data_IF_195791460682
#
_entry.id   IF_195791460682
#
_cell.length_a   1.000
_cell.length_b   1.000
_cell.length_c   1.000
_cell.angle_alpha   90.00
_cell.angle_beta   90.00
_cell.angle_gamma   90.00
#
_symmetry.space_group_name_H-M   'P 1'
#
loop_
_entity.id
_entity.type
_entity.pdbx_description
1 polymer ?
#
# COMPACT_ATOMS: atom_id res chain seq x y z
N UNK A 1 0.74 -27.10 5.33
CA UNK A 1 1.99 -26.88 6.36
C UNK A 1 2.92 -25.77 5.84
N UNK A 2 3.69 -25.34 6.65
CA UNK A 2 4.65 -24.31 6.90
C UNK A 2 4.03 -22.69 6.59
N UNK A 3 3.77 -22.17 7.88
CA UNK A 3 4.86 -20.71 7.42
C UNK A 3 5.53 -20.73 8.47
N UNK A 4 6.08 -20.74 8.22
CA UNK A 4 7.73 -20.30 9.64
C UNK A 4 7.14 -18.76 9.30
N UNK A 5 6.33 -18.32 10.39
CA UNK A 5 6.20 -16.96 9.99
C UNK A 5 7.33 -16.29 10.65
N UNK A 6 8.48 -15.51 10.13
CA UNK A 6 9.60 -14.62 11.31
C UNK A 6 8.79 -14.10 12.05
N UNK A 7 8.76 -13.67 13.62
CA UNK A 7 8.13 -13.10 15.02
C UNK A 7 7.87 -11.59 14.40
N UNK A 8 6.45 -11.71 14.60
CA UNK A 8 6.06 -10.90 14.06
C UNK A 8 6.48 -9.22 14.90
N UNK A 9 6.73 -8.45 14.92
CA UNK A 9 6.92 -7.13 16.10
C UNK A 9 5.92 -6.53 16.08
N UNK A 10 5.35 -6.91 17.25
CA UNK A 10 3.85 -6.60 17.60
C UNK A 10 3.99 -5.53 19.02
N UNK A 11 5.04 -5.17 19.63
CA UNK A 11 5.29 -3.99 20.65
C UNK A 11 5.15 -3.02 20.18
N UNK A 12 3.80 -2.32 20.87
CA UNK A 12 3.22 -0.71 20.51
C UNK A 12 4.38 0.73 20.23
N UNK A 13 5.24 0.26 20.98
CA UNK A 13 6.21 1.00 21.13
C UNK A 13 7.40 1.26 20.24
N UNK A 14 7.34 -0.01 19.64
CA UNK A 14 8.66 -0.65 18.57
C UNK A 14 7.92 -0.38 17.46
N UNK A 15 6.78 -0.68 17.35
CA UNK A 15 6.02 -0.41 15.97
C UNK A 15 5.84 0.84 15.57
N UNK A 16 5.83 1.97 16.72
CA UNK A 16 5.45 3.55 16.88
C UNK A 16 7.09 3.59 15.96
N UNK A 17 8.06 3.55 16.66
CA UNK A 17 9.59 3.75 16.03
C UNK A 17 9.20 3.24 14.47
N UNK A 18 9.15 2.14 14.25
CA UNK A 18 9.35 1.23 12.86
C UNK A 18 8.56 2.40 11.70
N UNK A 19 7.37 2.75 12.14
CA UNK A 19 5.97 3.50 11.46
C UNK A 19 7.15 4.73 11.19
N UNK A 20 8.09 5.49 11.97
CA UNK A 20 8.39 6.44 12.22
C UNK A 20 9.36 6.63 10.61
N UNK A 21 10.07 5.59 11.34
CA UNK A 21 11.52 5.13 10.19
C UNK A 21 10.82 5.24 8.94
N UNK A 22 10.24 3.96 8.57
CA UNK A 22 9.32 4.19 7.11
C UNK A 22 8.91 5.24 6.77
N UNK A 23 8.08 5.92 7.49
CA UNK A 23 7.76 7.58 7.02
C UNK A 23 9.19 8.61 6.58
N UNK A 24 10.18 8.43 7.02
CA UNK A 24 11.25 9.25 6.66
C UNK A 24 12.15 8.30 5.59
N UNK A 25 12.26 6.93 5.82
CA UNK A 25 13.00 6.55 4.59
C UNK A 25 12.01 6.57 3.14
N UNK A 26 10.92 6.21 3.38
CA UNK A 26 10.09 6.52 1.99
C UNK A 26 10.00 8.08 1.44
N UNK A 27 9.93 9.02 2.26
CA UNK A 27 9.79 10.92 2.31
C UNK A 27 11.75 10.89 1.18
N UNK A 28 12.47 10.19 2.32
CA UNK A 28 13.80 10.48 1.39
C UNK A 28 13.72 9.70 -0.12
N UNK A 29 13.25 8.58 -0.13
CA UNK A 29 13.21 7.63 -1.53
C UNK A 29 12.40 8.18 -2.49
N UNK A 30 11.42 9.29 -2.14
CA UNK A 30 10.27 9.77 -2.65
C UNK A 30 10.73 11.67 -3.60
N UNK A 31 11.62 11.23 -4.71
CA UNK A 31 11.87 12.13 -5.59
C UNK A 31 10.60 12.64 -6.20
N UNK A 32 10.19 13.55 -6.29
CA UNK A 32 9.51 14.18 -6.82
C UNK A 32 8.57 13.97 -8.62
N UNK A 33 9.20 12.90 -9.19
CA UNK A 33 9.23 12.76 -10.33
C UNK A 33 8.09 12.03 -11.16
N UNK A 34 7.68 11.24 -10.74
CA UNK A 34 6.51 10.17 -10.95
C UNK A 34 5.62 10.04 -10.06
N UNK A 35 4.85 11.22 -9.68
CA UNK A 35 3.76 11.33 -9.27
C UNK A 35 2.75 10.31 -10.21
N UNK A 36 2.02 8.83 -9.15
CA UNK A 36 0.91 8.42 -9.98
C UNK A 36 -0.48 9.95 -9.59
N UNK A 37 -1.34 9.81 -10.20
CA UNK A 37 -1.97 10.84 -10.62
C UNK A 37 -2.75 10.95 -9.86
N UNK A 38 -3.23 9.47 -8.69
CA UNK A 38 -3.91 9.48 -7.74
C UNK A 38 -3.69 8.52 -6.67
N UNK A 39 -3.93 8.84 -5.51
CA UNK A 39 -3.46 8.07 -4.07
C UNK A 39 -3.28 6.87 -4.40
N UNK A 40 -2.15 6.19 -3.71
CA UNK A 40 -2.13 4.66 -4.43
C UNK A 40 -2.17 3.96 -2.89
N UNK A 41 -2.63 2.81 -2.45
CA UNK A 41 -2.22 2.30 -1.22
C UNK A 41 -0.91 1.51 -1.20
N UNK A 42 -0.29 0.63 -0.59
CA UNK A 42 0.49 -0.76 -0.55
C UNK A 42 0.69 -1.55 1.41
N UNK A 43 0.50 -2.44 1.06
CA UNK A 43 0.91 -3.42 2.53
C UNK A 43 2.88 -3.48 2.00
N UNK A 44 3.37 -2.44 3.53
CA UNK A 44 4.44 -2.66 3.37
C UNK A 44 5.23 -3.15 4.44
N UNK A 45 5.98 -4.17 4.18
CA UNK A 45 6.98 -5.26 5.24
C UNK A 45 8.28 -4.75 5.40
N UNK A 46 8.58 -4.51 6.87
CA UNK A 46 9.69 -3.62 7.09
C UNK A 46 9.91 -3.81 7.89
N UNK A 47 11.60 -4.22 7.87
CA UNK A 47 12.42 -4.27 9.51
C UNK A 47 11.96 -3.39 10.84
N UNK A 48 13.22 -4.23 11.92
CA UNK A 48 13.20 -3.50 13.08
C UNK A 48 14.25 -1.78 12.69
N UNK A 49 14.73 -1.70 11.64
CA UNK A 49 15.22 -0.26 11.43
C UNK A 49 14.27 0.27 10.55
N UNK A 50 13.12 -0.16 9.71
CA UNK A 50 12.35 0.59 9.09
C UNK A 50 12.74 0.65 7.50
N UNK A 51 13.75 -0.86 7.43
CA UNK A 51 14.41 -0.75 5.87
C UNK A 51 13.01 -2.00 5.16
N UNK A 52 12.82 -1.70 4.08
CA UNK A 52 11.88 -2.35 3.87
C UNK A 52 12.01 -3.54 2.99
N UNK A 53 11.80 -4.68 3.52
CA UNK A 53 11.51 -6.16 3.03
C UNK A 53 10.92 -6.35 1.62
N UNK A 54 9.65 -6.13 1.69
CA UNK A 54 8.38 -6.47 0.63
C UNK A 54 7.39 -5.30 0.51
N UNK A 55 6.84 -5.75 -0.72
CA UNK A 55 5.42 -4.62 -0.59
C UNK A 55 4.19 -5.24 -1.57
N UNK A 56 3.10 -5.18 -1.12
CA UNK A 56 2.27 -5.96 -1.88
C UNK A 56 0.86 -4.63 -2.33
N UNK A 57 0.40 -4.42 -3.74
CA UNK A 57 -0.50 -3.52 -4.24
C UNK A 57 -2.00 -3.82 -3.66
N UNK A 58 -2.91 -3.28 -2.74
CA UNK A 58 -3.79 -3.02 -2.31
C UNK A 58 -5.33 -3.36 -3.39
N UNK A 59 -4.63 -3.16 -4.97
CA UNK A 59 -5.70 -2.42 -5.45
C UNK A 59 -4.75 -3.20 -6.60
N UNK A 60 -5.41 -3.10 -8.40
CA UNK A 60 -4.85 -3.32 -9.46
C UNK A 60 -4.50 -1.96 -9.68
N UNK A 61 -4.88 -0.49 -9.56
CA UNK A 61 -4.21 0.90 -9.64
C UNK A 61 -2.70 0.35 -9.51
N UNK A 62 -2.63 0.29 -7.92
CA UNK A 62 -1.69 0.56 -6.92
C UNK A 62 -0.46 -0.61 -7.23
N UNK A 63 -0.80 -1.81 -8.18
CA UNK A 63 -0.15 -2.86 -9.14
C UNK A 63 0.65 -1.70 -10.67
N UNK A 64 -0.55 -1.07 -11.10
CA UNK A 64 -0.16 -0.85 -12.14
C UNK A 64 0.85 0.87 -11.72
N UNK A 65 0.85 1.31 -10.84
CA UNK A 65 1.84 2.57 -10.22
C UNK A 65 2.61 2.00 -9.41
N UNK A 66 2.90 0.50 -9.45
CA UNK A 66 4.56 0.26 -8.35
C UNK A 66 5.48 0.57 -8.76
N UNK A 67 6.18 0.56 -10.29
CA UNK A 67 7.38 1.22 -10.66
C UNK A 67 7.10 2.58 -10.96
N UNK A 68 6.57 3.38 -10.64
CA UNK A 68 5.98 4.68 -9.64
C UNK A 68 6.33 5.53 -8.89
N UNK A 69 6.35 4.00 -7.96
CA UNK A 69 7.19 4.46 -6.37
C UNK A 69 7.95 4.11 -6.13
N UNK A 70 8.81 5.06 -5.20
CA UNK A 70 10.62 3.99 -4.80
C UNK A 70 10.24 3.03 -4.18
N UNK A 71 9.09 2.00 -3.69
CA UNK A 71 9.31 1.00 -3.21
C UNK A 71 10.26 -0.41 -4.04
N UNK A 72 10.08 -0.71 -5.26
CA UNK A 72 10.75 -1.84 -5.93
C UNK A 72 12.46 -1.53 -5.81
N UNK A 73 12.77 -0.09 -5.42
CA UNK A 73 14.41 0.35 -5.57
C UNK A 73 14.49 0.05 -4.13
N UNK A 74 13.33 0.38 -2.92
CA UNK A 74 13.99 0.05 -1.06
C UNK A 74 14.02 -1.58 -1.34
N UNK A 75 13.14 -2.22 -1.84
CA UNK A 75 13.14 -3.82 -1.76
C UNK A 75 14.51 -4.91 -2.05
N UNK A 76 14.94 -3.92 -3.07
CA UNK A 76 16.21 -4.67 -3.60
C UNK A 76 17.45 -4.50 -2.80
N UNK A 77 17.39 -2.93 -2.25
CA UNK A 77 18.49 -2.31 -1.82
C UNK A 77 18.14 -3.61 -0.16
N UNK A 78 17.57 -4.08 0.25
CA UNK A 78 17.10 -4.62 1.23
C UNK A 78 17.95 -6.21 0.84
N UNK A 79 17.27 -6.75 -0.14
CA UNK A 79 17.66 -7.57 -0.34
C UNK A 79 19.68 -8.00 -0.38
N UNK A 80 19.68 -6.77 -0.87
CA UNK A 80 21.43 -6.96 -0.98
C UNK A 80 22.28 -6.82 0.37
N UNK A 81 21.49 -6.62 1.65
CA UNK A 81 21.94 -6.64 2.83
C UNK A 81 22.36 -7.68 3.36
N UNK A 82 21.83 -8.71 3.10
CA UNK A 82 21.93 -10.25 3.59
C UNK A 82 20.91 -10.16 4.75
N UNK A 83 19.92 -10.08 4.94
CA UNK A 83 19.10 -9.37 5.57
C UNK A 83 17.62 -10.68 6.22
N UNK A 84 18.03 -12.32 5.79
CA UNK A 84 16.41 -12.80 4.79
C UNK A 84 15.79 -13.01 6.57
N UNK A 85 16.50 -13.04 7.74
CA UNK A 85 15.47 -13.78 8.86
C UNK A 85 15.30 -12.56 9.75
N UNK A 86 15.43 -11.61 10.07
CA UNK A 86 14.98 -9.88 10.64
C UNK A 86 13.72 -10.29 10.94
N UNK A 87 12.92 -9.61 11.83
CA UNK A 87 11.56 -10.04 12.15
C UNK A 87 11.03 -8.79 11.42
N UNK A 88 9.94 -8.65 11.04
CA UNK A 88 9.24 -7.83 9.94
C UNK A 88 7.94 -7.39 10.50
N UNK A 89 7.33 -6.24 10.72
CA UNK A 89 6.27 -5.06 10.80
C UNK A 89 5.45 -4.59 9.33
N UNK A 90 4.10 -4.73 9.59
CA UNK A 90 3.91 -4.42 8.22
C UNK A 90 3.23 -2.90 8.42
N UNK A 91 2.90 -2.27 7.54
CA UNK A 91 2.58 -1.40 7.55
C UNK A 91 1.41 -0.89 6.47
N UNK A 92 0.11 -0.10 6.35
CA UNK A 92 -0.24 0.40 5.27
C UNK A 92 0.10 1.80 5.04
N UNK A 93 0.85 2.12 3.67
CA UNK A 93 1.26 3.42 3.26
C UNK A 93 0.38 3.53 1.78
N UNK A 94 0.15 4.73 2.11
CA UNK A 94 -0.89 5.58 1.12
C UNK A 94 0.50 6.67 0.45
N UNK A 95 0.51 6.75 -0.96
CA UNK A 95 1.56 7.95 -1.79
C UNK A 95 0.23 8.48 -2.29
N UNK A 96 0.18 9.53 -2.07
CA UNK A 96 -0.50 10.63 -2.67
C UNK A 96 0.20 11.62 -3.86
N UNK A 97 -0.38 12.01 -4.77
CA UNK A 97 0.15 12.82 -5.92
C UNK A 97 1.21 14.37 -5.06
N UNK A 98 0.51 15.04 -4.20
CA UNK A 98 1.44 15.80 -3.51
C UNK A 98 2.46 15.80 -3.12
N UNK A 99 2.97 14.64 -3.24
CA UNK A 99 4.33 13.99 -2.28
C UNK A 99 4.42 13.56 -1.45
N UNK A 100 2.76 13.53 -0.92
CA UNK A 100 2.63 13.70 0.47
C UNK A 100 2.11 11.69 0.38
N UNK A 101 2.92 11.01 1.97
CA UNK A 101 2.71 9.66 2.39
C UNK A 101 2.14 9.47 3.83
N UNK A 102 1.81 8.84 3.84
CA UNK A 102 0.65 8.52 5.08
C UNK A 102 0.97 6.61 5.65
N UNK A 103 1.92 6.76 6.60
CA UNK A 103 2.32 5.51 7.07
C UNK A 103 1.21 5.27 8.25
N UNK A 104 0.27 3.89 8.17
CA UNK A 104 -0.46 3.26 9.29
C UNK A 104 0.14 2.07 9.35
N UNK A 105 -0.41 1.53 10.89
CA UNK A 105 0.33 0.34 11.61
C UNK A 105 -0.85 -0.52 10.46
N UNK A 106 -0.65 -1.98 9.99
CA UNK A 106 -1.18 -2.87 9.17
C UNK A 106 -1.88 -3.71 10.83
N UNK A 107 -3.47 -3.10 10.61
CA UNK A 107 -3.98 -4.05 12.04
C UNK A 107 -4.82 -5.44 11.46
N UNK A 108 -3.93 -5.64 10.52
CA UNK A 108 -4.81 -7.34 9.51
C UNK A 108 -6.08 -6.58 8.93
N UNK A 109 -6.83 -7.56 8.65
CA UNK A 109 -7.86 -7.92 7.95
C UNK A 109 -8.57 -7.54 9.27
N UNK A 110 -10.00 -6.82 9.35
CA UNK A 110 -10.94 -6.83 10.39
C UNK A 110 -12.04 -8.27 9.45
N UNK A 111 -12.16 -9.32 10.02
CA UNK A 111 -12.85 -10.41 9.22
C UNK A 111 -14.46 -10.24 9.04
N UNK A 112 -14.25 -9.10 8.74
CA UNK A 112 -15.84 -7.93 8.46
C UNK A 112 -16.18 -7.41 6.85
N UNK A 113 -14.57 -7.50 6.10
CA UNK A 113 -14.72 -7.04 4.95
C UNK A 113 -14.89 -8.10 3.43
N UNK A 114 -15.69 -8.97 3.86
CA UNK A 114 -16.56 -9.54 2.64
C UNK A 114 -17.90 -8.44 2.33
N UNK A 115 -18.33 -7.59 3.11
CA UNK A 115 -19.85 -6.71 3.12
C UNK A 115 -19.53 -5.65 2.39
N UNK A 116 -18.47 -4.80 1.93
CA UNK A 116 -18.34 -3.47 1.18
C UNK A 116 -17.47 -3.70 -0.26
N UNK A 117 -18.36 -4.39 -0.59
CA UNK A 117 -18.13 -4.15 -2.31
C UNK A 117 -19.36 -3.43 -2.73
N UNK A 118 -20.20 -2.71 -2.02
CA UNK A 118 -21.30 -2.34 -2.32
C UNK A 118 -21.90 -1.00 -1.76
N UNK A 119 -21.04 0.18 -1.94
CA UNK A 119 -21.15 1.51 -2.16
C UNK A 119 -20.23 2.31 -2.38
N UNK A 120 -19.38 2.67 -3.42
CA UNK A 120 -19.86 4.42 -3.73
C UNK A 120 -20.31 3.93 -5.37
N UNK A 121 -21.17 3.50 -5.97
CA UNK A 121 -21.72 3.39 -7.31
C UNK A 121 -23.49 3.84 -6.79
N UNK A 122 -23.55 5.04 -6.20
CA UNK A 122 -24.79 6.21 -6.56
C UNK A 122 -24.14 7.41 -5.95
N UNK A 123 -23.77 7.89 -6.87
CA UNK A 123 -23.60 9.41 -7.21
C UNK A 123 -22.79 9.52 -9.01
N UNK A 124 -23.69 9.22 -9.77
CA UNK A 124 -23.62 9.99 -10.97
C UNK A 124 -24.04 8.89 -12.37
N UNK A 125 -25.60 9.59 -12.58
CA UNK A 125 -25.97 9.76 -14.31
C UNK A 125 -27.39 9.75 -13.76
N UNK A 126 -28.28 11.02 -12.95
CA UNK A 126 -28.98 11.36 -13.58
C UNK A 126 -29.09 12.25 -14.74
N UNK A 127 -28.76 11.76 -15.62
CA UNK A 127 -28.08 12.48 -17.03
C UNK A 127 -27.54 11.52 -18.13
N UNK A 128 -27.95 10.26 -18.18
CA UNK A 128 -28.09 10.32 -19.89
C UNK A 128 -29.44 9.98 -20.36
N UNK A 129 -30.04 10.82 -20.72
CA UNK A 129 -31.69 11.48 -21.42
C UNK A 129 -31.06 10.55 -22.73
N UNK A 130 -31.75 9.47 -23.51
CA UNK A 130 -32.20 9.52 -24.68
C UNK A 130 -30.73 9.39 -25.90
N UNK A 131 -30.30 7.94 -26.15
CA UNK A 131 -29.98 7.71 -27.48
C UNK A 131 -29.44 6.28 -27.60
N UNK A 132 -30.67 5.15 -28.09
CA UNK A 132 -31.11 4.78 -28.82
C UNK A 132 -32.32 3.77 -28.64
N UNK A 133 -32.60 4.62 -29.76
CA UNK A 133 -34.22 4.06 -30.15
C UNK A 133 -34.56 2.83 -30.24
N UNK A 134 -35.70 1.89 -29.69
CA UNK A 134 -36.87 1.47 -30.39
C UNK A 134 -36.73 0.76 -31.48
N UNK A 135 -35.86 -0.02 -31.83
CA UNK A 135 -35.29 -0.59 -33.15
C UNK A 135 -35.40 -2.35 -32.96
N UNK A 136 -36.58 -2.64 -32.88
CA UNK A 136 -36.71 -4.41 -32.85
C UNK A 136 -37.23 -4.82 -31.88
N UNK A 137 -38.78 -4.54 -31.63
CA UNK A 137 -39.97 -5.13 -31.61
C UNK A 137 -41.06 -4.53 -31.30
#
# INVERSE_FOLDING_TARGET
SSQAIAPEILRYGQVRKIARQVQIRLHEAWMSEAIADRPVTYVVAADETGAIADYQPVDARAADAAEQTPLPHLVKDYRSEDTLLRPLARFHVTFKPSGSLNVQLWRGIPLLWLAISTLIAIVAAGAIVGYVETRLL
#
